data_IF_364749586849
#
_entry.id   IF_364749586849
#
_cell.length_a   1.000
_cell.length_b   1.000
_cell.length_c   1.000
_cell.angle_alpha   90.00
_cell.angle_beta   90.00
_cell.angle_gamma   90.00
#
_symmetry.space_group_name_H-M   'P 1'
#
loop_
_entity.id
_entity.type
_entity.pdbx_description
1 polymer ?
#
# COMPACT_ATOMS: atom_id res chain seq x y z
N UNK A 1 7.77 -16.50 -21.25
CA UNK A 1 7.80 -14.96 -21.17
C UNK A 1 7.22 -14.39 -22.19
N UNK A 2 7.61 -14.41 -23.53
CA UNK A 2 7.46 -14.42 -25.17
C UNK A 2 6.41 -14.45 -25.49
N UNK A 3 6.02 -16.10 -25.01
CA UNK A 3 5.11 -16.60 -25.51
C UNK A 3 3.91 -16.26 -25.18
N UNK A 4 3.75 -15.81 -23.93
CA UNK A 4 2.57 -14.58 -23.56
C UNK A 4 2.19 -13.34 -24.72
N UNK A 5 3.15 -13.04 -24.94
CA UNK A 5 2.80 -11.80 -26.06
C UNK A 5 2.49 -12.50 -27.67
N UNK A 6 3.06 -13.64 -27.72
CA UNK A 6 2.78 -14.23 -29.23
C UNK A 6 1.23 -14.75 -28.99
N UNK A 7 0.82 -15.36 -28.06
CA UNK A 7 -0.30 -16.03 -27.70
C UNK A 7 -1.47 -14.71 -27.69
N UNK A 8 -0.86 -13.42 -28.05
CA UNK A 8 -2.10 -12.75 -27.73
C UNK A 8 -3.87 -12.49 -28.72
N UNK A 9 -4.58 -12.74 -28.01
CA UNK A 9 -5.86 -12.71 -28.50
C UNK A 9 -6.41 -11.39 -29.26
N UNK A 10 -6.90 -11.40 -30.66
CA UNK A 10 -7.45 -10.64 -31.10
C UNK A 10 -8.72 -9.57 -30.58
N UNK A 11 -9.23 -10.18 -29.73
CA UNK A 11 -10.34 -9.42 -29.06
C UNK A 11 -9.59 -9.07 -27.58
N UNK A 12 -8.61 -8.91 -27.42
CA UNK A 12 -8.35 -8.56 -26.51
C UNK A 12 -7.00 -6.72 -26.85
N UNK A 13 -7.33 -6.15 -25.37
CA UNK A 13 -6.51 -4.72 -25.85
C UNK A 13 -5.36 -5.01 -24.89
N UNK A 14 -3.91 -4.94 -24.88
CA UNK A 14 -2.56 -5.27 -23.99
C UNK A 14 -2.27 -3.48 -23.60
N UNK A 15 -2.55 -3.28 -22.63
CA UNK A 15 -1.38 -1.76 -22.71
C UNK A 15 -0.46 -2.11 -21.28
N UNK A 16 0.53 -1.53 -21.54
CA UNK A 16 1.20 -1.11 -20.34
C UNK A 16 1.07 -0.08 -19.25
N UNK A 17 0.42 -0.17 -18.08
CA UNK A 17 -0.39 0.89 -17.32
C UNK A 17 0.23 1.05 -16.07
N UNK A 18 2.00 0.82 -16.06
CA UNK A 18 2.95 0.81 -15.33
C UNK A 18 2.11 0.13 -14.28
N UNK A 19 1.45 -1.02 -14.25
CA UNK A 19 1.73 -2.29 -12.67
C UNK A 19 2.82 -2.82 -13.10
N UNK A 20 3.11 -2.95 -11.88
CA UNK A 20 4.16 -3.81 -11.10
C UNK A 20 3.48 -4.90 -10.32
N UNK A 21 4.92 -5.53 -9.66
CA UNK A 21 4.47 -6.69 -8.70
C UNK A 21 6.03 -6.57 -8.16
N UNK A 22 5.73 -6.34 -7.02
CA UNK A 22 6.97 -5.94 -5.66
C UNK A 22 6.88 -6.83 -4.75
N UNK A 23 8.24 -7.51 -4.53
CA UNK A 23 8.03 -8.52 -3.07
C UNK A 23 8.48 -7.69 -2.01
N UNK A 24 7.56 -7.58 -1.09
CA UNK A 24 7.94 -7.44 -0.01
C UNK A 24 8.91 -8.07 0.98
N UNK A 25 10.06 -7.32 1.24
CA UNK A 25 11.13 -8.02 1.79
C UNK A 25 10.88 -7.39 3.51
N UNK A 26 10.92 -8.27 4.96
CA UNK A 26 11.46 -7.58 5.94
C UNK A 26 12.85 -7.40 5.99
N UNK A 27 13.63 -6.71 7.27
CA UNK A 27 15.09 -6.07 7.32
C UNK A 27 15.92 -7.40 7.19
N UNK A 28 15.64 -8.51 7.36
CA UNK A 28 16.36 -9.78 7.08
C UNK A 28 16.42 -10.68 5.86
N UNK A 29 15.90 -9.82 4.84
CA UNK A 29 15.80 -10.08 3.27
C UNK A 29 14.72 -11.05 3.23
N UNK A 30 13.93 -11.66 4.05
CA UNK A 30 12.76 -12.79 3.95
C UNK A 30 11.79 -11.83 3.29
N UNK A 31 11.11 -12.88 2.30
CA UNK A 31 10.07 -12.13 1.43
C UNK A 31 8.70 -12.42 1.95
N UNK A 32 8.33 -11.25 2.84
CA UNK A 32 7.02 -11.66 3.47
C UNK A 32 5.33 -11.38 2.88
N UNK A 33 5.66 -10.81 1.21
CA UNK A 33 4.30 -10.90 0.08
C UNK A 33 5.18 -10.32 -0.89
N UNK A 34 4.07 -10.21 -1.96
CA UNK A 34 4.08 -9.76 -3.22
C UNK A 34 3.04 -8.46 -3.25
N UNK A 35 3.46 -7.37 -3.68
CA UNK A 35 2.23 -6.38 -4.12
C UNK A 35 2.42 -5.74 -5.33
N UNK A 36 0.96 -5.80 -5.88
CA UNK A 36 0.54 -5.66 -6.84
C UNK A 36 0.01 -4.08 -7.06
N UNK A 37 0.17 -3.29 -7.95
CA UNK A 37 -0.03 -1.94 -7.92
C UNK A 37 0.40 -1.30 -9.03
N UNK A 38 -0.41 0.06 -9.42
CA UNK A 38 0.23 1.40 -9.85
C UNK A 38 1.04 2.08 -9.64
N UNK A 39 2.37 2.33 -9.13
CA UNK A 39 2.82 3.00 -8.20
C UNK A 39 2.88 4.69 -8.87
N UNK A 40 2.83 5.00 -10.25
CA UNK A 40 2.93 6.01 -10.72
C UNK A 40 1.26 6.72 -11.66
N UNK A 41 0.58 5.76 -10.58
CA UNK A 41 -0.99 6.52 -10.74
C UNK A 41 -1.16 7.26 -10.07
N UNK A 42 -1.68 8.53 -11.08
CA UNK A 42 -1.68 9.67 -10.31
C UNK A 42 -3.19 10.14 -9.08
N UNK A 43 -3.72 9.05 -9.45
CA UNK A 43 -4.61 8.94 -8.75
C UNK A 43 -4.58 8.93 -7.35
N UNK A 44 -3.62 7.90 -6.90
CA UNK A 44 -3.06 7.98 -5.50
C UNK A 44 -2.92 8.96 -4.65
N UNK A 45 -2.37 10.07 -5.56
CA UNK A 45 -2.38 11.59 -4.36
C UNK A 45 -3.62 11.93 -3.85
N UNK A 46 -4.49 11.69 -4.72
CA UNK A 46 -5.98 12.22 -4.18
C UNK A 46 -6.67 10.92 -3.12
N UNK A 47 -6.13 10.07 -3.52
CA UNK A 47 -7.15 9.00 -2.70
C UNK A 47 -6.32 8.70 -1.01
N UNK A 48 -4.74 9.17 -1.37
CA UNK A 48 -4.14 8.95 0.14
C UNK A 48 -4.16 9.97 0.73
N UNK A 49 -4.81 11.51 0.26
CA UNK A 49 -5.26 12.47 0.80
C UNK A 49 -6.66 11.90 1.78
N UNK A 50 -7.51 11.33 1.10
CA UNK A 50 -9.50 10.92 1.39
C UNK A 50 -8.70 9.87 2.64
N UNK A 51 -7.68 9.06 2.55
CA UNK A 51 -7.26 7.76 3.65
C UNK A 51 -6.68 8.78 4.67
N UNK A 52 -6.08 9.56 4.38
CA UNK A 52 -5.59 10.34 5.53
C UNK A 52 -6.32 11.27 6.62
N UNK A 53 -7.28 11.75 5.76
CA UNK A 53 -8.39 12.94 6.41
C UNK A 53 -9.45 11.57 7.18
N UNK A 54 -8.99 10.57 6.65
CA UNK A 54 -10.67 9.49 7.76
C UNK A 54 -9.60 8.73 8.41
N UNK A 55 -8.17 8.51 8.84
CA UNK A 55 -7.21 7.98 9.42
C UNK A 55 -7.65 7.67 10.97
N UNK A 56 -8.29 8.80 11.55
CA UNK A 56 -8.82 9.16 12.74
C UNK A 56 -9.99 8.07 13.17
N UNK A 57 -10.61 8.09 12.01
CA UNK A 57 -11.97 6.94 12.25
C UNK A 57 -11.89 6.17 11.91
N UNK A 58 -10.68 5.17 11.30
CA UNK A 58 -10.09 3.76 11.33
C UNK A 58 -9.44 3.34 12.61
N UNK A 59 -8.83 4.56 13.19
CA UNK A 59 -8.28 4.32 14.47
C UNK A 59 -9.30 3.97 15.57
N UNK A 60 -10.37 5.33 15.31
CA UNK A 60 -11.29 5.04 16.60
C UNK A 60 -11.40 3.72 17.45
N UNK A 61 -11.76 3.04 16.73
CA UNK A 61 -12.00 1.66 17.70
C UNK A 61 -10.88 1.05 18.48
N UNK A 62 -10.13 1.62 18.00
CA UNK A 62 -8.67 1.46 18.79
C UNK A 62 -8.46 1.83 20.30
N UNK A 63 -9.50 3.15 20.51
CA UNK A 63 -9.35 4.28 21.64
C UNK A 63 -9.67 3.16 23.38
N UNK A 64 -10.71 1.99 23.13
CA UNK A 64 -11.77 1.40 23.61
C UNK A 64 -10.48 0.15 24.42
N UNK A 65 -9.45 -0.22 23.32
CA UNK A 65 -8.19 -1.50 23.45
C UNK A 65 -7.10 -0.95 24.18
N UNK A 66 -7.09 -1.75 25.46
CA UNK A 66 -6.14 -2.07 26.35
C UNK A 66 -4.71 -3.00 26.10
N UNK A 67 -3.89 -2.72 25.29
CA UNK A 67 -2.60 -3.59 24.74
C UNK A 67 -2.10 -3.39 26.02
N UNK A 68 -1.81 -4.83 27.18
CA UNK A 68 -0.98 -4.90 27.75
C UNK A 68 0.82 -4.62 27.53
N UNK A 69 2.12 -4.30 28.27
CA UNK A 69 3.39 -3.89 28.00
C UNK A 69 3.98 -5.44 27.46
N UNK A 70 3.21 -6.60 27.14
CA UNK A 70 3.87 -7.81 26.26
C UNK A 70 3.22 -7.57 24.82
N UNK A 71 2.49 -6.61 24.70
CA UNK A 71 1.98 -6.54 23.17
C UNK A 71 0.64 -7.48 23.24
N UNK A 72 0.19 -8.34 24.46
CA UNK A 72 -1.08 -8.91 24.06
C UNK A 72 -2.23 -7.91 24.77
N UNK A 73 -3.31 -7.94 24.61
CA UNK A 73 -4.88 -7.90 24.89
C UNK A 73 -5.28 -8.98 25.74
N UNK A 74 -6.90 -8.28 26.02
CA UNK A 74 -7.05 -9.29 27.60
C UNK A 74 -7.98 -10.23 26.64
N UNK A 75 -7.96 -11.51 26.59
CA UNK A 75 -8.45 -12.55 26.49
C UNK A 75 -9.61 -12.50 26.64
N UNK A 76 -10.56 -12.00 28.15
CA UNK A 76 -11.69 -11.77 28.53
C UNK A 76 -12.01 -10.64 27.93
N UNK A 77 -11.92 -9.72 27.13
CA UNK A 77 -12.55 -8.29 26.75
C UNK A 77 -12.56 -9.02 25.35
N UNK A 78 -13.92 -9.51 24.66
CA UNK A 78 -14.68 -9.91 23.64
C UNK A 78 -14.66 -8.57 22.61
N UNK A 79 -15.04 -7.13 23.65
CA UNK A 79 -15.23 -5.62 22.49
C UNK A 79 -13.85 -5.14 22.50
N UNK A 80 -12.75 -5.11 23.27
CA UNK A 80 -11.53 -5.21 23.05
C UNK A 80 -10.77 -5.79 21.87
N UNK A 81 -11.24 -7.20 21.45
CA UNK A 81 -10.74 -8.28 20.65
C UNK A 81 -11.88 -7.49 19.37
N UNK A 82 -13.02 -7.27 19.38
CA UNK A 82 -14.11 -6.74 18.09
C UNK A 82 -13.49 -5.60 17.52
N UNK A 83 -13.14 -4.47 18.62
CA UNK A 83 -12.81 -3.01 17.89
C UNK A 83 -11.37 -3.17 17.14
N UNK A 84 -10.46 -3.98 17.46
CA UNK A 84 -9.55 -4.74 16.69
C UNK A 84 -9.13 -5.13 15.54
N UNK A 85 -10.17 -6.27 15.26
CA UNK A 85 -11.17 -6.79 14.10
C UNK A 85 -11.76 -5.26 13.48
N UNK A 86 -12.23 -4.81 14.06
CA UNK A 86 -12.92 -3.72 12.75
C UNK A 86 -11.74 -2.26 12.89
N UNK A 87 -11.06 -2.10 13.24
CA UNK A 87 -9.81 -1.19 13.03
C UNK A 87 -9.13 -1.96 12.31
N UNK A 88 -8.57 -2.83 12.12
CA UNK A 88 -8.14 -3.70 10.75
C UNK A 88 -8.92 -3.89 9.71
N UNK A 89 -9.97 -4.28 9.67
CA UNK A 89 -11.21 -4.41 8.65
C UNK A 89 -11.22 -2.59 7.76
N UNK A 90 -11.35 -1.94 8.48
CA UNK A 90 -11.36 -0.67 8.10
C UNK A 90 -9.83 -0.05 7.12
N UNK A 91 -8.84 -0.48 8.14
CA UNK A 91 -8.33 -0.39 7.11
C UNK A 91 -7.05 -0.99 5.97
N UNK A 92 -7.81 -2.40 6.23
CA UNK A 92 -7.94 -3.33 4.81
C UNK A 92 -8.58 -2.60 3.74
N UNK A 93 -9.66 -2.22 3.63
CA UNK A 93 -10.81 -1.54 3.01
C UNK A 93 -10.24 -0.22 2.10
N UNK A 94 -9.24 0.48 3.49
CA UNK A 94 -9.33 1.97 3.07
C UNK A 94 -7.48 1.89 2.32
N UNK A 95 -6.73 0.78 2.59
CA UNK A 95 -5.25 0.37 1.45
C UNK A 95 -5.17 -0.06 0.21
N UNK A 96 -6.49 -1.25 0.45
CA UNK A 96 -6.78 -1.98 -1.01
C UNK A 96 -7.39 -0.73 -1.73
N UNK A 97 -8.27 -0.11 -1.64
CA UNK A 97 -8.91 1.03 -2.46
C UNK A 97 -7.53 2.12 -2.60
N UNK A 98 -6.73 2.48 -1.82
CA UNK A 98 -5.83 3.88 -1.88
C UNK A 98 -5.62 3.28 -2.65
N UNK A 99 -4.17 1.98 -3.61
CA UNK A 99 -3.19 1.83 -4.25
C UNK A 99 -4.13 1.00 -5.36
N UNK A 100 -5.50 0.44 -5.79
CA UNK A 100 -6.19 -0.36 -5.97
C UNK A 100 -5.50 -1.68 -6.20
N UNK A 101 -5.01 -2.19 -5.19
CA UNK A 101 -4.23 -3.57 -5.44
C UNK A 101 -4.11 -4.31 -4.47
N UNK A 102 -3.47 -5.37 -3.73
CA UNK A 102 -3.45 -6.28 -2.76
C UNK A 102 -2.89 -5.51 -1.50
N UNK A 103 -2.63 -4.15 -1.22
CA UNK A 103 -2.07 -4.06 -0.07
C UNK A 103 -1.99 -4.81 1.79
N UNK A 104 -3.01 -4.87 1.73
CA UNK A 104 -3.54 -6.12 2.66
C UNK A 104 -3.15 -7.29 2.87
N UNK A 105 -3.13 -8.01 1.92
CA UNK A 105 -2.89 -9.21 2.02
C UNK A 105 -0.78 -9.76 1.56
N UNK A 106 -0.04 -8.16 0.87
CA UNK A 106 1.03 -8.20 0.82
C UNK A 106 1.83 -7.89 1.95
N UNK A 107 1.32 -6.99 2.79
CA UNK A 107 1.95 -6.70 4.08
C UNK A 107 1.56 -7.02 5.24
N UNK A 108 -0.04 -7.22 5.35
CA UNK A 108 -0.68 -8.10 6.96
C UNK A 108 -1.55 -9.23 6.52
N UNK A 109 -0.84 -9.91 5.78
CA UNK A 109 -0.95 -11.39 5.71
C UNK A 109 0.02 -12.01 7.10
N UNK A 110 1.05 -11.36 7.28
CA UNK A 110 1.57 -12.75 8.57
C UNK A 110 1.82 -11.36 9.90
N UNK A 111 1.23 -10.34 9.89
CA UNK A 111 1.59 -9.22 11.07
C UNK A 111 -0.03 -8.60 11.31
N UNK A 112 0.05 -8.20 12.52
CA UNK A 112 -1.19 -7.50 12.37
C UNK A 112 -0.85 -6.14 12.45
N UNK A 113 -1.97 -5.39 11.41
CA UNK A 113 -1.15 -3.94 11.28
C UNK A 113 -1.18 -2.61 12.60
N UNK A 114 -1.69 -2.93 13.12
CA UNK A 114 -1.81 -1.99 14.94
C UNK A 114 -0.79 -2.51 15.84
N UNK A 115 0.06 -3.70 15.16
CA UNK A 115 1.49 -3.94 16.13
C UNK A 115 2.20 -2.77 16.75
N UNK A 116 2.78 -2.69 17.55
CA UNK A 116 3.63 -1.40 17.61
C UNK A 116 5.19 -2.09 17.39
N UNK A 117 5.98 -0.98 16.63
CA UNK A 117 7.13 -1.57 16.08
C UNK A 117 7.98 -0.33 16.10
N UNK A 118 9.00 -0.01 17.01
CA UNK A 118 9.82 1.15 17.04
C UNK A 118 8.72 2.37 17.52
N UNK A 119 7.60 2.62 17.69
CA UNK A 119 7.17 3.71 18.82
C UNK A 119 5.97 4.12 17.26
N UNK A 120 5.95 2.89 16.34
CA UNK A 120 5.01 3.53 15.44
C UNK A 120 3.65 1.85 15.04
N UNK A 121 2.79 2.23 15.00
CA UNK A 121 2.10 1.10 13.96
C UNK A 121 3.03 0.35 13.13
N UNK A 122 3.18 -1.33 12.86
CA UNK A 122 3.29 -1.34 11.47
C UNK A 122 2.38 -1.63 10.14
N UNK A 123 1.11 -0.57 10.56
CA UNK A 123 0.88 0.23 9.29
C UNK A 123 1.30 1.38 8.39
N UNK A 124 2.11 1.98 9.69
CA UNK A 124 2.40 3.44 9.58
C UNK A 124 3.58 3.09 8.82
N UNK A 125 4.25 2.02 9.14
CA UNK A 125 5.94 1.91 8.99
C UNK A 125 5.51 1.06 7.46
N UNK A 126 4.18 0.25 7.15
CA UNK A 126 4.18 0.07 5.47
C UNK A 126 3.84 0.70 4.86
N UNK A 127 2.68 1.87 5.30
CA UNK A 127 2.16 2.86 4.11
C UNK A 127 3.73 3.88 3.94
N UNK A 128 4.50 4.17 5.29
CA UNK A 128 5.73 4.91 5.00
C UNK A 128 6.71 4.38 3.97
N UNK A 129 6.97 3.10 3.43
CA UNK A 129 7.88 2.61 2.75
C UNK A 129 7.12 2.60 1.21
N UNK A 130 5.92 2.42 1.38
CA UNK A 130 5.23 2.28 0.27
C UNK A 130 5.25 3.99 -0.32
N UNK A 131 4.78 4.87 0.28
CA UNK A 131 5.17 6.57 -0.09
C UNK A 131 6.58 6.62 -0.67
N UNK A 132 7.43 6.25 -0.26
CA UNK A 132 8.75 6.35 -0.74
C UNK A 132 9.23 5.37 -1.56
N UNK A 133 8.66 4.63 -2.02
CA UNK A 133 8.72 3.68 -3.66
C UNK A 133 8.15 4.37 -4.22
N UNK A 134 7.05 4.62 -4.19
CA UNK A 134 6.11 5.40 -5.07
C UNK A 134 6.51 7.16 -5.45
N UNK A 135 7.20 7.84 -4.89
CA UNK A 135 8.24 8.86 -4.63
C UNK A 135 9.12 8.65 -5.63
N UNK A 136 10.14 7.98 -5.69
CA UNK A 136 11.19 7.22 -6.37
C UNK A 136 10.50 6.85 -7.70
N UNK A 137 9.56 6.74 -8.12
CA UNK A 137 9.07 5.86 -9.36
C UNK A 137 8.35 6.98 -10.21
N UNK A 138 7.57 8.40 -9.21
CA UNK A 138 7.21 9.36 -9.69
C UNK A 138 8.57 9.89 -10.27
N UNK A 139 8.97 10.67 -9.63
CA UNK A 139 10.37 11.06 -9.87
C UNK A 139 11.33 10.76 -11.20
N UNK A 140 11.53 9.62 -11.39
CA UNK A 140 11.76 8.78 -12.65
C UNK A 140 10.78 8.92 -13.69
N UNK A 141 9.78 9.14 -13.78
CA UNK A 141 9.12 8.66 -14.65
C UNK A 141 8.77 10.41 -15.32
N UNK A 142 8.65 11.44 -14.34
CA UNK A 142 8.19 12.72 -14.30
C UNK A 142 9.13 13.44 -15.16
N UNK A 143 10.42 12.83 -14.51
CA UNK A 143 11.99 13.21 -15.21
C UNK A 143 11.87 12.89 -16.92
N UNK A 144 11.92 11.71 -17.15
CA UNK A 144 11.31 11.47 -18.79
C UNK A 144 10.37 12.41 -19.37
N UNK A 145 9.26 12.79 -18.50
CA UNK A 145 8.40 13.36 -19.32
C UNK A 145 8.89 14.60 -19.83
N UNK A 146 9.29 15.14 -18.84
CA UNK A 146 9.78 16.80 -18.78
C UNK A 146 11.00 16.56 -20.25
N UNK A 147 11.96 15.70 -20.04
CA UNK A 147 12.88 15.45 -21.15
C UNK A 147 12.12 15.44 -22.52
N UNK A 148 11.25 14.77 -22.35
CA UNK A 148 10.50 14.46 -23.63
C UNK A 148 9.86 16.15 -24.16
N UNK A 149 8.99 16.51 -23.25
CA UNK A 149 8.32 18.03 -23.47
C UNK A 149 9.71 19.04 -23.79
N UNK A 150 10.84 19.15 -23.17
CA UNK A 150 11.67 19.97 -23.47
C UNK A 150 12.03 19.83 -25.06
N UNK A 151 12.45 18.19 -25.83
CA UNK A 151 12.64 18.26 -26.85
C UNK A 151 12.00 18.66 -27.85
N UNK A 152 10.70 18.89 -27.79
CA UNK A 152 8.94 19.37 -28.27
C UNK A 152 9.30 21.43 -28.71
N UNK A 153 9.70 21.67 -27.14
CA UNK A 153 9.81 23.05 -26.84
C UNK A 153 10.81 23.65 -27.70
N UNK A 154 12.29 23.29 -27.82
CA UNK A 154 13.52 23.42 -27.66
C UNK A 154 13.99 22.92 -28.92
N UNK A 155 13.35 22.15 -29.71
CA UNK A 155 13.58 21.46 -31.01
C UNK A 155 13.49 22.00 -32.31
N UNK A 156 12.59 23.11 -32.16
CA UNK A 156 11.63 24.17 -32.56
C UNK A 156 12.33 25.19 -32.80
#
# INVERSE_FOLDING_TARGET
MADKLVQQNFNEIIIDDGSVKVPIRNKHGEQIGEFSFRPTDIGIVDRFNSVAAEFDKIVEPLESVNIKPDGTVDERNEAEFAALREAEKRLYTACDKLFGGNMSEAFFGKMHPFSPINGHFYCENALSAVGAYISRQFDREVKKVNSRVERYTHGY
#
